data_IF_923235686835
#
_entry.id   IF_923235686835
#
_cell.length_a   1.000
_cell.length_b   1.000
_cell.length_c   1.000
_cell.angle_alpha   90.00
_cell.angle_beta   90.00
_cell.angle_gamma   90.00
#
_symmetry.space_group_name_H-M   'P 1'
#
loop_
_entity.id
_entity.type
_entity.pdbx_description
1 polymer ?
#
# COMPACT_ATOMS: atom_id res chain seq x y z
N UNK A 1 18.57 -55.88 49.07
CA UNK A 1 17.10 -55.22 48.91
C UNK A 1 17.09 -54.16 50.44
N UNK A 2 18.01 -53.25 50.91
CA UNK A 2 17.33 -52.18 51.46
C UNK A 2 18.30 -50.93 51.24
N UNK A 3 19.13 -50.64 50.32
CA UNK A 3 19.93 -49.76 50.16
C UNK A 3 19.58 -48.11 49.03
N UNK A 4 18.66 -48.86 48.34
CA UNK A 4 18.42 -48.09 46.42
C UNK A 4 16.75 -47.46 46.91
N UNK A 5 16.29 -47.56 47.83
CA UNK A 5 14.42 -47.19 48.19
C UNK A 5 14.79 -45.81 48.74
N UNK A 6 16.12 -45.49 49.49
CA UNK A 6 16.10 -44.08 49.76
C UNK A 6 16.60 -42.87 49.01
N UNK A 7 17.06 -42.93 47.84
CA UNK A 7 18.11 -42.58 47.07
C UNK A 7 16.89 -41.75 45.58
N UNK A 8 15.93 -42.83 45.63
CA UNK A 8 14.76 -42.39 44.53
C UNK A 8 13.52 -41.32 45.12
N UNK A 9 13.77 -41.02 46.66
CA UNK A 9 12.49 -40.28 46.90
C UNK A 9 12.87 -38.65 46.80
N UNK A 10 13.95 -38.73 47.54
CA UNK A 10 15.46 -37.22 47.27
C UNK A 10 15.24 -36.26 45.87
N UNK A 11 15.23 -37.52 44.81
CA UNK A 11 15.43 -36.77 43.39
C UNK A 11 13.96 -36.51 43.06
N UNK A 12 12.95 -37.27 42.98
CA UNK A 12 11.74 -36.84 42.86
C UNK A 12 11.06 -35.51 43.26
N UNK A 13 11.56 -35.32 44.71
CA UNK A 13 10.91 -33.85 45.28
C UNK A 13 12.00 -32.79 44.85
N UNK A 14 13.09 -33.02 43.99
CA UNK A 14 14.04 -31.74 43.74
C UNK A 14 13.19 -31.72 41.85
N UNK A 15 12.87 -32.32 41.31
CA UNK A 15 12.26 -32.33 40.31
C UNK A 15 10.64 -32.17 40.23
N UNK A 16 9.89 -32.46 41.11
CA UNK A 16 8.82 -31.49 41.61
C UNK A 16 8.54 -30.27 42.27
N UNK A 17 9.72 -29.64 42.72
CA UNK A 17 10.10 -28.38 43.24
C UNK A 17 10.18 -27.34 42.08
N UNK A 18 11.25 -28.01 41.05
CA UNK A 18 11.13 -27.07 39.69
C UNK A 18 10.25 -26.87 39.36
N UNK A 19 9.46 -28.09 38.82
CA UNK A 19 8.16 -27.54 38.17
C UNK A 19 7.09 -26.79 38.77
N UNK A 20 7.59 -26.31 40.05
CA UNK A 20 6.57 -25.07 41.00
C UNK A 20 6.90 -23.60 40.17
N UNK A 21 8.02 -23.22 39.80
CA UNK A 21 8.48 -22.13 39.65
C UNK A 21 8.34 -21.57 38.72
N UNK A 22 7.85 -22.24 37.44
CA UNK A 22 7.84 -21.85 36.02
C UNK A 22 6.44 -21.74 35.63
N UNK A 23 5.26 -21.47 36.42
CA UNK A 23 4.06 -20.97 36.37
C UNK A 23 4.06 -19.52 36.94
N UNK A 24 4.55 -18.78 36.83
CA UNK A 24 4.31 -17.64 37.18
C UNK A 24 4.49 -16.13 36.68
N UNK A 25 5.61 -16.34 35.60
CA UNK A 25 4.96 -15.18 35.08
C UNK A 25 4.12 -13.97 34.53
N UNK A 26 3.11 -13.70 34.99
CA UNK A 26 2.29 -12.67 34.66
C UNK A 26 2.62 -11.99 33.28
N UNK A 27 1.98 -12.75 32.88
CA UNK A 27 1.51 -11.78 31.05
C UNK A 27 1.51 -10.36 31.80
N UNK A 28 2.06 -9.07 32.70
CA UNK A 28 1.89 -8.34 32.10
C UNK A 28 1.00 -7.91 30.93
N UNK A 29 -0.31 -7.82 31.21
CA UNK A 29 -1.38 -7.24 30.32
C UNK A 29 -0.78 -5.23 29.92
N UNK A 30 0.16 -5.18 29.25
CA UNK A 30 0.25 -3.54 28.68
C UNK A 30 -0.72 -3.57 28.56
N UNK A 31 -1.87 -2.70 29.24
CA UNK A 31 -2.79 -1.75 28.92
C UNK A 31 -1.98 -0.46 28.37
N UNK A 32 -2.63 -0.60 27.16
CA UNK A 32 -2.54 0.80 26.03
C UNK A 32 -2.48 1.83 26.81
N UNK A 33 -0.82 2.00 27.15
CA UNK A 33 -0.72 3.90 27.45
C UNK A 33 -1.31 4.51 26.34
N UNK A 34 -2.36 4.81 27.20
CA UNK A 34 -3.62 6.25 26.51
C UNK A 34 -2.85 7.35 26.84
N UNK A 35 -1.28 7.97 25.67
CA UNK A 35 -1.29 9.22 25.83
C UNK A 35 -2.82 10.28 25.37
N UNK A 36 -3.29 11.00 25.98
CA UNK A 36 -4.14 12.15 26.02
C UNK A 36 -3.70 12.89 24.18
N UNK A 37 -2.74 12.55 23.56
CA UNK A 37 -2.86 13.26 22.51
C UNK A 37 -3.59 12.21 21.66
N UNK A 38 -4.48 12.92 20.59
CA UNK A 38 -5.27 12.61 19.64
C UNK A 38 -4.51 11.43 18.74
N UNK A 39 -4.31 10.25 19.29
CA UNK A 39 -3.41 9.81 18.39
C UNK A 39 -4.27 9.40 17.44
N UNK A 40 -3.73 9.84 15.52
CA UNK A 40 -4.61 9.92 14.65
C UNK A 40 -4.79 8.21 14.78
N UNK A 41 -5.57 7.41 14.46
CA UNK A 41 -6.29 5.99 14.25
C UNK A 41 -5.05 5.50 12.99
N UNK A 42 -3.81 4.31 12.90
CA UNK A 42 -3.39 4.08 11.93
C UNK A 42 -3.95 3.60 10.81
N UNK A 43 -5.31 2.98 10.90
CA UNK A 43 -6.06 2.94 9.90
C UNK A 43 -6.90 4.32 9.21
N UNK A 44 -6.61 5.70 9.67
CA UNK A 44 -7.38 6.58 9.34
C UNK A 44 -6.54 7.17 8.32
N UNK A 45 -4.80 7.11 8.76
CA UNK A 45 -3.95 7.19 8.20
C UNK A 45 -3.74 6.94 6.96
N UNK A 46 -3.93 5.08 6.86
CA UNK A 46 -4.12 4.16 5.58
C UNK A 46 -5.14 5.07 4.57
N UNK A 47 -5.98 5.74 4.73
CA UNK A 47 -7.57 6.28 3.88
C UNK A 47 -6.78 7.02 3.40
N UNK A 48 -6.43 8.55 4.39
CA UNK A 48 -6.52 9.18 4.27
C UNK A 48 -4.91 9.80 3.60
N UNK A 49 -3.81 8.89 3.41
CA UNK A 49 -2.69 8.72 2.76
C UNK A 49 -2.93 8.39 0.76
N UNK A 50 -4.07 7.48 0.61
CA UNK A 50 -4.56 7.61 -0.34
C UNK A 50 -5.62 8.35 -1.05
N UNK A 51 -6.42 9.09 -0.18
CA UNK A 51 -7.25 9.97 -0.44
C UNK A 51 -6.23 11.85 -0.41
N UNK A 52 -5.61 11.45 0.44
CA UNK A 52 -5.28 13.11 0.12
C UNK A 52 -4.67 13.81 -1.44
N UNK A 53 -4.20 12.96 -2.11
CA UNK A 53 -3.64 13.63 -3.47
C UNK A 53 -4.79 13.54 -4.30
N UNK A 54 -5.57 12.90 -4.16
CA UNK A 54 -6.93 12.97 -4.61
C UNK A 54 -7.51 14.64 -4.54
N UNK A 55 -7.81 15.18 -3.36
CA UNK A 55 -8.06 16.58 -3.05
C UNK A 55 -7.02 17.41 -3.13
N UNK A 56 -5.53 17.39 -3.23
CA UNK A 56 -4.52 18.29 -3.94
C UNK A 56 -4.78 18.18 -5.11
N UNK A 57 -5.23 17.16 -6.24
CA UNK A 57 -5.35 17.06 -7.52
C UNK A 57 -6.42 17.81 -7.68
N UNK A 58 -7.50 18.33 -6.91
CA UNK A 58 -8.40 19.28 -7.16
C UNK A 58 -8.48 20.26 -6.63
N UNK A 59 -7.87 20.44 -5.63
CA UNK A 59 -7.04 22.15 -5.46
C UNK A 59 -6.20 22.49 -6.51
N UNK A 60 -5.08 21.50 -7.02
CA UNK A 60 -4.08 22.27 -7.89
C UNK A 60 -5.29 22.88 -9.31
N UNK A 61 -6.44 21.62 -9.50
CA UNK A 61 -7.18 22.13 -10.60
C UNK A 61 -8.46 23.61 -10.26
N UNK A 62 -8.45 24.02 -9.34
CA UNK A 62 -9.66 24.75 -8.74
C UNK A 62 -8.20 25.99 -8.82
N UNK A 63 -6.96 26.28 -8.87
CA UNK A 63 -5.81 27.10 -8.27
C UNK A 63 -5.50 27.45 -9.35
N UNK A 64 -5.22 26.86 -10.67
CA UNK A 64 -5.21 27.12 -12.03
C UNK A 64 -4.71 28.30 -12.87
N UNK A 65 -5.25 29.40 -11.79
CA UNK A 65 -5.52 30.83 -12.42
C UNK A 65 -4.05 31.43 -11.60
N UNK A 66 -3.44 30.62 -10.03
CA UNK A 66 -2.94 31.18 -9.48
C UNK A 66 -1.52 30.42 -9.36
N UNK A 67 -0.58 30.43 -10.34
CA UNK A 67 0.48 29.57 -10.69
C UNK A 67 1.46 29.23 -9.06
N UNK A 68 1.84 30.77 -8.67
CA UNK A 68 2.60 30.65 -7.12
C UNK A 68 1.92 29.51 -6.12
N UNK A 69 0.48 29.62 -5.51
CA UNK A 69 -0.43 29.31 -5.04
C UNK A 69 -0.72 28.08 -5.44
N UNK A 70 -0.61 27.52 -6.59
CA UNK A 70 -0.99 26.18 -6.91
C UNK A 70 -0.45 25.04 -7.13
N UNK A 71 1.35 25.49 -6.94
CA UNK A 71 2.56 25.00 -6.79
C UNK A 71 2.93 25.02 -5.48
N UNK A 72 2.42 26.33 -4.77
CA UNK A 72 2.50 25.63 -2.96
C UNK A 72 1.88 24.67 -2.83
N UNK A 73 0.69 24.19 -2.97
CA UNK A 73 -0.41 23.15 -2.80
C UNK A 73 0.09 22.40 -3.01
N UNK A 74 0.17 22.19 -4.32
CA UNK A 74 1.13 20.89 -4.78
C UNK A 74 2.14 19.94 -3.59
N UNK A 75 3.25 21.24 -3.91
CA UNK A 75 4.58 20.63 -3.30
C UNK A 75 3.95 20.30 -1.92
N UNK A 76 2.92 21.22 -1.03
CA UNK A 76 2.77 21.32 0.32
C UNK A 76 1.62 19.73 0.75
N UNK A 77 1.23 19.52 -0.01
CA UNK A 77 0.24 18.15 -0.02
C UNK A 77 1.44 16.57 -0.44
N UNK A 78 2.15 16.98 -1.23
CA UNK A 78 3.15 16.26 -1.01
C UNK A 78 4.25 15.95 0.04
N UNK A 79 4.04 17.18 0.76
CA UNK A 79 5.10 16.94 2.33
C UNK A 79 4.34 16.59 3.67
N UNK A 80 2.87 16.74 3.30
CA UNK A 80 1.82 16.50 4.36
C UNK A 80 1.87 14.89 3.63
N UNK A 81 1.47 14.09 2.49
CA UNK A 81 1.46 12.72 2.65
C UNK A 81 2.96 12.32 3.25
N UNK A 82 4.25 12.62 2.65
CA UNK A 82 5.33 11.96 3.40
C UNK A 82 5.18 11.94 4.65
N UNK A 83 4.35 13.16 5.50
CA UNK A 83 4.28 13.28 6.87
C UNK A 83 3.66 12.07 7.73
N UNK A 84 2.49 11.75 6.97
CA UNK A 84 0.90 11.02 7.23
C UNK A 84 2.47 9.70 6.73
N UNK A 85 2.89 9.12 5.88
CA UNK A 85 3.30 8.13 5.30
C UNK A 85 4.53 7.71 6.53
N UNK A 86 5.04 8.67 6.69
CA UNK A 86 6.25 8.57 8.35
C UNK A 86 5.79 7.69 9.56
N UNK A 87 4.45 9.04 9.79
CA UNK A 87 3.79 8.18 11.14
C UNK A 87 3.49 6.72 10.76
N UNK A 88 3.47 5.69 9.98
CA UNK A 88 2.89 4.58 9.63
C UNK A 88 4.53 3.54 10.31
N UNK A 89 5.47 4.26 10.06
CA UNK A 89 6.82 3.63 10.38
C UNK A 89 6.55 2.74 11.86
N UNK A 90 6.56 3.82 12.84
CA UNK A 90 5.88 3.27 14.27
C UNK A 90 5.06 2.07 14.61
N UNK A 91 4.18 2.23 13.79
CA UNK A 91 2.91 1.07 13.89
C UNK A 91 3.49 -0.33 13.53
N UNK A 92 3.98 -0.13 12.10
CA UNK A 92 4.31 -1.19 11.36
C UNK A 92 5.66 -1.91 12.03
N UNK A 93 6.93 -0.85 12.61
CA UNK A 93 7.83 -1.99 13.64
C UNK A 93 7.20 -2.78 14.38
N UNK A 94 5.83 -2.09 15.31
CA UNK A 94 5.48 -2.69 16.50
C UNK A 94 4.95 -3.67 16.44
N UNK A 95 4.52 -4.17 14.99
CA UNK A 95 4.15 -6.05 14.05
C UNK A 95 2.66 -5.20 13.62
N UNK A 96 1.97 -3.89 13.92
CA UNK A 96 0.95 -4.07 13.50
C UNK A 96 0.87 -3.79 12.30
N UNK A 97 -0.45 -3.79 11.08
CA UNK A 97 -0.88 -4.22 10.40
C UNK A 97 -2.17 -3.05 9.92
N UNK A 98 -2.06 -1.90 10.28
CA UNK A 98 -3.72 -1.34 10.10
C UNK A 98 -3.82 -1.79 8.43
N UNK A 99 -5.45 -1.77 8.37
CA UNK A 99 -6.09 -2.07 7.55
C UNK A 99 -7.73 -0.80 7.60
N UNK A 100 -7.67 -0.59 6.19
CA UNK A 100 -8.76 0.44 5.71
C UNK A 100 -9.45 -0.51 4.93
N UNK A 101 -10.97 -0.88 5.21
CA UNK A 101 -11.66 -1.35 4.09
C UNK A 101 -12.22 -0.23 3.32
N UNK A 102 -12.79 -0.55 2.15
CA UNK A 102 -13.04 0.27 1.15
C UNK A 102 -14.58 0.30 0.66
N UNK A 103 -15.02 -0.92 0.40
CA UNK A 103 -16.04 -1.44 -0.42
C UNK A 103 -16.12 -3.22 -0.54
N UNK A 104 -17.13 -3.73 -0.14
CA UNK A 104 -16.90 -5.51 -0.58
C UNK A 104 -17.60 -5.15 -1.94
N UNK A 105 -16.93 -5.97 -3.02
CA UNK A 105 -17.60 -5.94 -4.36
C UNK A 105 -18.46 -6.74 -4.62
N UNK A 106 -18.00 -8.46 -3.79
CA UNK A 106 -18.33 -9.53 -4.11
C UNK A 106 -18.32 -9.97 -2.85
N UNK A 107 -18.97 -11.20 -2.55
CA UNK A 107 -18.73 -12.39 -1.36
C UNK A 107 -17.18 -13.00 -1.17
N UNK A 108 -16.50 -11.97 -0.21
CA UNK A 108 -15.04 -12.25 -0.32
C UNK A 108 -13.85 -11.70 -1.27
N UNK A 109 -14.38 -11.09 -2.09
CA UNK A 109 -13.59 -9.97 -3.00
C UNK A 109 -13.80 -8.59 -2.72
N UNK A 110 -12.85 -7.74 -1.97
CA UNK A 110 -13.26 -6.87 -1.12
C UNK A 110 -11.70 -5.40 -2.11
N UNK A 111 -12.84 -4.57 -2.17
CA UNK A 111 -11.51 -3.32 -2.22
C UNK A 111 -11.39 -2.68 -0.91
N UNK A 112 -10.07 -2.55 -0.30
CA UNK A 112 -9.74 -2.71 0.91
C UNK A 112 -8.18 -2.66 1.32
N UNK A 113 -7.43 -1.18 1.78
CA UNK A 113 -6.33 -0.93 2.04
C UNK A 113 -5.59 -1.88 3.30
N UNK A 114 -4.55 -2.38 2.91
CA UNK A 114 -3.68 -3.04 4.45
C UNK A 114 -1.95 -2.87 4.24
N UNK A 115 -1.35 -2.08 5.17
CA UNK A 115 -0.27 -1.82 5.34
C UNK A 115 1.01 -2.80 4.90
N UNK A 116 1.40 -3.24 4.73
CA UNK A 116 2.78 -4.40 5.18
C UNK A 116 4.08 -3.82 5.06
N UNK A 117 5.18 -4.19 5.51
CA UNK A 117 6.28 -3.34 5.53
C UNK A 117 6.98 -3.20 4.43
N UNK A 118 6.62 -4.25 3.23
CA UNK A 118 7.13 -4.22 1.98
C UNK A 118 6.58 -2.71 1.23
N UNK A 119 5.08 -2.85 0.96
CA UNK A 119 4.35 -1.47 0.94
C UNK A 119 4.56 -0.33 1.32
N UNK A 120 4.75 -0.06 3.07
CA UNK A 120 5.24 1.04 3.69
C UNK A 120 6.55 1.60 3.13
N UNK A 121 7.42 0.45 2.74
CA UNK A 121 9.05 0.72 1.99
C UNK A 121 8.43 1.58 0.52
N UNK A 122 7.36 0.88 -0.27
CA UNK A 122 7.13 2.00 -2.02
C UNK A 122 6.43 3.16 -1.66
N UNK A 123 5.31 3.61 -0.52
CA UNK A 123 4.60 4.24 -0.12
C UNK A 123 5.56 5.31 0.02
N UNK A 124 6.30 5.79 1.03
CA UNK A 124 7.79 6.11 1.23
C UNK A 124 8.36 6.70 0.69
N UNK A 125 9.20 5.93 -0.49
CA UNK A 125 9.78 6.29 -1.61
C UNK A 125 9.13 7.18 -2.08
N UNK A 126 7.71 6.85 -2.70
CA UNK A 126 7.24 7.27 -3.78
C UNK A 126 6.17 9.01 -2.91
N UNK A 127 6.38 8.73 -1.92
CA UNK A 127 6.00 10.17 -1.46
C UNK A 127 7.07 10.69 -1.16
N UNK A 128 8.08 10.19 -0.76
CA UNK A 128 9.20 11.00 -0.58
C UNK A 128 10.02 11.77 -2.33
N UNK A 129 9.62 10.97 -2.68
CA UNK A 129 10.03 11.33 -4.43
C UNK A 129 9.19 12.60 -5.23
N UNK A 130 8.26 12.19 -4.87
CA UNK A 130 7.01 13.03 -4.84
C UNK A 130 7.18 14.84 -4.71
N UNK A 131 7.95 14.62 -3.61
CA UNK A 131 8.71 16.30 -3.47
C UNK A 131 9.66 16.39 -4.10
N UNK A 132 10.61 16.18 -4.28
CA UNK A 132 11.58 16.18 -4.96
C UNK A 132 11.28 16.03 -6.50
N UNK A 133 10.84 15.30 -6.72
CA UNK A 133 10.19 15.48 -9.00
C UNK A 133 9.27 16.50 -8.92
N UNK A 134 8.51 16.78 -7.81
CA UNK A 134 7.63 18.02 -8.07
C UNK A 134 8.37 19.25 -8.22
N UNK A 135 9.50 19.71 -7.32
CA UNK A 135 10.19 20.45 -7.28
C UNK A 135 10.69 20.73 -8.26
N UNK A 136 10.95 19.95 -9.05
CA UNK A 136 12.28 19.79 -10.05
C UNK A 136 11.04 20.10 -11.46
N UNK A 137 9.41 19.20 -11.42
CA UNK A 137 8.86 19.57 -12.17
C UNK A 137 8.42 21.60 -12.48
N UNK A 138 7.87 21.63 -11.18
CA UNK A 138 7.70 23.39 -10.88
C UNK A 138 8.40 24.12 -11.90
N UNK A 139 10.41 23.74 -11.49
CA UNK A 139 11.15 24.89 -12.04
C UNK A 139 11.14 24.68 -14.06
N UNK A 140 11.04 22.89 -14.31
CA UNK A 140 11.33 22.63 -15.69
C UNK A 140 9.98 23.39 -16.75
N UNK A 141 8.76 23.39 -15.80
CA UNK A 141 7.82 23.51 -16.32
C UNK A 141 8.01 25.14 -16.90
N UNK A 142 8.01 26.09 -15.64
CA UNK A 142 8.18 27.32 -15.82
C UNK A 142 9.22 27.91 -16.54
N UNK A 143 10.60 27.05 -16.67
CA UNK A 143 11.82 27.07 -17.66
C UNK A 143 11.41 26.96 -19.09
N UNK A 144 10.32 26.48 -19.33
CA UNK A 144 10.22 25.92 -20.75
C UNK A 144 8.80 26.09 -21.03
N UNK A 145 8.23 27.31 -20.58
CA UNK A 145 7.21 28.00 -20.74
C UNK A 145 6.07 27.13 -21.48
N UNK A 146 5.73 25.42 -20.49
CA UNK A 146 4.67 24.79 -20.78
C UNK A 146 3.28 25.08 -20.85
N UNK A 147 2.03 25.52 -21.08
CA UNK A 147 0.89 25.59 -21.00
C UNK A 147 -0.04 24.94 -20.18
N UNK A 148 0.23 23.94 -20.62
CA UNK A 148 -0.71 22.79 -19.67
C UNK A 148 -0.39 22.90 -18.19
N UNK A 149 0.41 23.57 -17.17
CA UNK A 149 0.77 22.87 -16.36
C UNK A 149 -0.05 22.24 -14.93
N UNK A 150 -0.83 22.93 -15.32
CA UNK A 150 -2.24 22.83 -13.92
C UNK A 150 -2.39 21.26 -14.26
N UNK A 151 -2.73 20.93 -15.22
CA UNK A 151 -3.41 19.51 -16.17
C UNK A 151 -1.87 18.86 -15.68
N UNK A 152 -1.13 18.78 -15.86
CA UNK A 152 0.13 18.08 -15.31
C UNK A 152 0.31 17.66 -14.12
N UNK A 153 -0.02 18.73 -13.18
CA UNK A 153 0.05 18.80 -11.22
C UNK A 153 -1.02 17.90 -11.05
N UNK A 154 -2.31 18.22 -11.54
CA UNK A 154 -3.36 17.48 -11.32
C UNK A 154 -3.40 15.78 -11.67
N UNK A 155 -2.75 15.49 -12.11
CA UNK A 155 -2.71 13.88 -13.23
C UNK A 155 -1.56 13.30 -12.35
N UNK A 156 -0.70 14.41 -12.29
CA UNK A 156 0.93 13.98 -11.48
C UNK A 156 0.02 13.65 -9.97
N UNK A 157 -0.94 14.22 -9.30
CA UNK A 157 -1.55 13.78 -7.77
C UNK A 157 -2.34 12.54 -7.89
N UNK A 158 -3.26 12.73 -9.01
CA UNK A 158 -3.92 11.33 -8.96
C UNK A 158 -2.77 10.09 -9.04
N UNK A 159 -1.98 10.21 -10.00
CA UNK A 159 -1.07 8.89 -10.30
C UNK A 159 -0.20 8.56 -8.90
N UNK A 160 0.34 9.84 -7.91
CA UNK A 160 0.85 9.43 -6.59
C UNK A 160 -0.39 9.02 -5.72
N UNK A 161 -1.28 9.11 -5.97
CA UNK A 161 -3.13 8.46 -4.82
C UNK A 161 -3.08 7.29 -5.51
N UNK A 162 -3.19 6.48 -6.77
CA UNK A 162 -2.96 5.37 -7.27
C UNK A 162 -1.75 4.75 -6.82
N UNK A 163 -0.22 5.50 -6.84
CA UNK A 163 0.51 4.54 -6.14
C UNK A 163 0.75 4.17 -5.24
N UNK A 164 0.04 5.06 -3.85
CA UNK A 164 -0.21 5.04 -2.38
C UNK A 164 -1.24 3.73 -2.23
N UNK A 165 -2.49 3.23 -3.27
CA UNK A 165 -3.44 2.34 -3.36
C UNK A 165 -2.44 1.45 -3.41
N UNK A 166 -1.78 1.43 -4.46
CA UNK A 166 -1.00 -0.30 -4.99
C UNK A 166 -0.22 -0.57 -3.80
N UNK A 167 0.23 0.16 -3.39
CA UNK A 167 1.48 0.21 -2.08
C UNK A 167 0.41 -0.66 -0.65
N UNK A 168 -0.39 0.19 -0.91
CA UNK A 168 -1.32 -0.58 0.39
C UNK A 168 -2.16 -1.36 0.11
N UNK A 169 -2.42 -2.00 -1.26
CA UNK A 169 -3.71 -2.92 -1.46
C UNK A 169 -3.72 -4.25 -0.68
N UNK A 170 -4.85 -4.15 0.05
CA UNK A 170 -5.12 -5.34 0.84
C UNK A 170 -4.66 -7.22 0.23
N UNK A 171 -5.07 -6.84 -1.41
CA UNK A 171 -5.45 -8.42 -2.13
C UNK A 171 -5.51 -7.81 -3.49
N UNK A 172 -5.18 -9.25 -4.27
CA UNK A 172 -4.72 -8.95 -6.18
C UNK A 172 -6.11 -7.84 -6.35
N UNK A 173 -7.37 -8.59 -6.04
CA UNK A 173 -8.27 -7.06 -6.44
C UNK A 173 -7.74 -5.54 -7.02
N UNK A 174 -7.79 -5.78 -5.29
CA UNK A 174 -7.40 -3.81 -5.13
C UNK A 174 -6.11 -3.15 -5.59
N UNK A 175 -5.41 -4.26 -5.89
CA UNK A 175 -4.17 -3.95 -6.93
C UNK A 175 -4.24 -3.68 -8.23
N UNK A 176 -5.09 -4.47 -8.70
CA UNK A 176 -5.73 -4.44 -9.95
C UNK A 176 -6.62 -2.98 -10.04
N UNK A 177 -7.52 -2.81 -8.72
CA UNK A 177 -7.55 -1.84 -9.27
C UNK A 177 -7.39 -0.26 -9.58
N UNK A 178 -6.05 -0.58 -8.76
CA UNK A 178 -5.04 0.67 -8.61
C UNK A 178 -4.14 0.88 -9.91
N UNK A 179 -3.71 -0.24 -10.12
CA UNK A 179 -2.71 -0.59 -11.50
C UNK A 179 -3.09 0.19 -12.96
N UNK A 180 -5.26 -0.45 -12.82
CA UNK A 180 -5.78 -0.09 -14.03
C UNK A 180 -6.08 1.64 -13.38
N UNK A 181 -5.69 2.57 -12.48
CA UNK A 181 -6.20 3.76 -12.13
C UNK A 181 -4.84 4.55 -12.52
N UNK A 182 -3.34 3.74 -11.99
CA UNK A 182 -1.91 4.07 -12.79
C UNK A 182 -2.11 4.48 -14.11
N UNK A 183 -2.30 3.46 -14.63
CA UNK A 183 -2.38 3.52 -16.23
C UNK A 183 -3.17 4.33 -16.97
N UNK A 184 -4.62 4.91 -16.47
CA UNK A 184 -5.35 5.69 -16.67
C UNK A 184 -5.16 7.00 -17.00
N UNK A 185 -4.51 7.24 -15.24
CA UNK A 185 -4.00 8.16 -14.76
C UNK A 185 -2.34 8.95 -15.26
N UNK A 186 -2.05 8.10 -16.40
CA UNK A 186 -0.59 8.31 -16.74
C UNK A 186 -0.93 8.67 -18.35
N UNK A 187 -1.94 8.15 -18.62
CA UNK A 187 -1.73 8.32 -20.40
C UNK A 187 -1.84 10.19 -20.73
N UNK A 188 -2.62 10.68 -19.65
CA UNK A 188 -2.63 12.23 -19.99
C UNK A 188 -0.99 12.84 -19.52
N UNK A 189 -0.31 12.30 -19.03
CA UNK A 189 1.21 12.48 -19.03
C UNK A 189 2.15 12.16 -19.68
N UNK A 190 1.40 10.95 -20.35
CA UNK A 190 2.52 11.08 -21.38
C UNK A 190 1.76 11.50 -22.65
N UNK A 191 0.67 11.80 -22.98
CA UNK A 191 0.23 13.17 -24.15
C UNK A 191 0.58 14.50 -24.17
N UNK A 192 1.30 14.55 -22.92
CA UNK A 192 1.15 15.53 -22.29
C UNK A 192 1.67 17.18 -22.87
N UNK A 193 2.69 17.01 -24.04
CA UNK A 193 3.21 17.78 -24.93
C UNK A 193 2.28 18.03 -26.13
N UNK A 194 1.20 16.79 -26.50
CA UNK A 194 0.17 17.05 -27.34
C UNK A 194 0.66 17.03 -28.82
N UNK A 195 1.54 16.65 -29.13
CA UNK A 195 2.17 16.16 -30.16
C UNK A 195 1.22 15.26 -31.55
N UNK A 196 1.15 14.61 -32.58
CA UNK A 196 1.03 14.12 -33.07
C UNK A 196 1.36 12.37 -32.35
N UNK A 197 3.01 12.67 -32.25
CA UNK A 197 4.29 11.60 -32.04
C UNK A 197 3.25 11.53 -30.16
N UNK A 198 3.26 12.00 -29.43
CA UNK A 198 3.02 12.15 -27.98
C UNK A 198 1.78 11.62 -28.00
N UNK A 199 0.86 11.76 -28.97
CA UNK A 199 -0.90 11.29 -28.69
C UNK A 199 -0.61 9.85 -29.58
N UNK A 200 0.10 9.70 -30.78
CA UNK A 200 0.32 8.19 -30.78
C UNK A 200 0.73 7.05 -29.87
N UNK A 201 2.34 7.69 -29.27
CA UNK A 201 2.37 7.05 -28.03
C UNK A 201 1.65 6.54 -27.03
N UNK A 202 0.96 7.43 -26.99
CA UNK A 202 -0.31 7.42 -25.94
C UNK A 202 -1.12 6.09 -26.07
N UNK A 203 -1.97 6.33 -27.18
CA UNK A 203 -2.75 5.15 -27.95
C UNK A 203 -2.28 3.72 -27.72
N UNK A 204 -0.71 3.71 -28.18
CA UNK A 204 -0.15 2.73 -27.95
C UNK A 204 0.29 1.70 -26.38
N UNK A 205 0.70 3.22 -25.52
CA UNK A 205 0.82 3.04 -24.28
C UNK A 205 -0.24 2.19 -23.87
N UNK A 206 -1.59 3.06 -23.83
CA UNK A 206 -2.66 2.87 -23.08
C UNK A 206 -3.45 1.31 -24.16
N UNK A 207 -3.07 1.13 -25.29
CA UNK A 207 -4.04 -0.01 -25.49
C UNK A 207 -2.93 -1.24 -25.15
N UNK A 208 -1.65 -1.09 -25.13
CA UNK A 208 -0.96 -2.54 -24.60
C UNK A 208 -1.29 -2.15 -22.90
N UNK A 209 -1.47 -1.62 -22.25
CA UNK A 209 -1.48 -1.58 -21.21
C UNK A 209 -2.76 -2.24 -20.45
N UNK A 210 -3.97 -1.27 -21.27
CA UNK A 210 -5.20 -2.11 -20.72
C UNK A 210 -5.75 -3.52 -21.43
N UNK A 211 -5.03 -3.45 -22.54
CA UNK A 211 -5.55 -5.06 -23.17
C UNK A 211 -4.50 -6.02 -22.36
N UNK A 212 -3.04 -5.96 -21.99
CA UNK A 212 -2.97 -6.85 -21.05
C UNK A 212 -3.06 -7.07 -20.00
N UNK A 213 -3.67 -5.68 -19.33
CA UNK A 213 -4.02 -6.10 -18.21
C UNK A 213 -5.26 -6.93 -17.87
N UNK A 214 -6.43 -6.40 -18.69
CA UNK A 214 -7.37 -7.58 -18.73
C UNK A 214 -7.47 -8.43 -19.24
N UNK A 215 -6.68 -8.81 -20.57
CA UNK A 215 -6.60 -9.93 -21.19
C UNK A 215 -5.80 -11.07 -20.58
N UNK A 216 -4.76 -10.60 -19.09
CA UNK A 216 -4.19 -11.41 -18.79
C UNK A 216 -4.06 -11.34 -17.54
N UNK A 217 -4.08 -10.17 -16.62
CA UNK A 217 -3.91 -10.00 -15.66
C UNK A 217 -5.26 -10.30 -14.81
N UNK A 218 -6.13 -9.74 -15.18
CA UNK A 218 -7.58 -9.83 -14.39
C UNK A 218 -8.18 -11.41 -14.70
N UNK A 219 -7.83 -12.14 -15.84
CA UNK A 219 -8.12 -13.51 -16.12
C UNK A 219 -7.31 -14.19 -14.95
N UNK A 220 -6.19 -14.14 -14.77
CA UNK A 220 -5.02 -14.57 -13.30
C UNK A 220 -5.80 -14.26 -12.46
N UNK A 221 -5.71 -13.00 -12.06
CA UNK A 221 -6.35 -12.91 -10.17
C UNK A 221 -8.07 -13.60 -10.74
N UNK A 222 -8.84 -13.63 -11.68
CA UNK A 222 -10.00 -14.52 -11.58
C UNK A 222 -9.51 -15.88 -11.43
N UNK A 223 -8.76 -16.92 -11.92
CA UNK A 223 -8.24 -17.83 -11.87
C UNK A 223 -8.23 -18.74 -10.31
N UNK A 224 -6.89 -17.07 -10.21
CA UNK A 224 -6.18 -17.61 -9.03
C UNK A 224 -7.63 -17.23 -7.52
N UNK A 225 -8.28 -16.67 -7.72
CA UNK A 225 -9.85 -16.84 -7.00
C UNK A 225 -10.23 -17.70 -6.92
N UNK A 226 -10.76 -18.53 -8.07
CA UNK A 226 -11.41 -19.75 -8.61
C UNK A 226 -10.30 -20.88 -7.68
N UNK A 227 -9.07 -20.87 -7.66
CA UNK A 227 -8.75 -22.04 -7.56
C UNK A 227 -8.33 -22.33 -5.87
N UNK A 228 -7.67 -20.89 -5.10
CA UNK A 228 -7.62 -20.14 -4.04
C UNK A 228 -8.15 -20.23 -2.63
N UNK A 229 -9.63 -19.66 -3.55
CA UNK A 229 -11.27 -19.34 -3.40
C UNK A 229 -10.71 -17.65 -1.66
N UNK A 230 -9.66 -17.21 -2.29
CA UNK A 230 -9.21 -15.75 -2.05
C UNK A 230 -8.57 -15.15 -2.69
N UNK A 231 -8.38 -13.99 -2.24
CA UNK A 231 -7.27 -13.08 -3.18
C UNK A 231 -5.98 -11.93 -2.86
N UNK A 232 -6.14 -12.71 -1.37
CA UNK A 232 -5.57 -11.55 -0.05
C UNK A 232 -4.55 -12.56 0.50
N UNK A 233 -2.99 -11.34 0.40
CA UNK A 233 -2.29 -11.65 0.18
C UNK A 233 -1.74 -11.89 1.42
N UNK A 234 -0.76 -13.12 1.30
CA UNK A 234 -0.81 -14.17 2.66
C UNK A 234 0.96 -14.38 2.44
N UNK A 235 1.28 -14.55 3.64
CA UNK A 235 3.11 -15.06 3.59
C UNK A 235 3.31 -16.33 3.45
N UNK A 236 4.03 -16.14 2.27
CA UNK A 236 4.18 -18.07 1.46
C UNK A 236 3.56 -18.30 0.86
N UNK A 237 2.05 -16.74 0.02
CA UNK A 237 1.24 -17.30 -1.39
C UNK A 237 0.07 -18.16 -0.99
N UNK A 238 -0.61 -18.36 -1.76
CA UNK A 238 -2.22 -18.52 -1.68
C UNK A 238 -2.50 -19.81 -2.53
N UNK A 239 -1.44 -20.00 -3.49
CA UNK A 239 -1.43 -21.60 -4.05
C UNK A 239 -1.18 -22.52 -4.26
N UNK A 240 -0.95 -22.33 -3.04
CA UNK A 240 -0.05 -24.00 -2.08
C UNK A 240 -1.10 -24.83 -2.25
N UNK A 241 -0.58 -26.34 -2.74
CA UNK A 241 -2.08 -27.49 -2.91
C UNK A 241 -2.89 -27.27 -3.55
N UNK A 242 -3.18 -26.06 -3.98
CA UNK A 242 -4.79 -25.71 -4.73
C UNK A 242 -4.53 -26.33 -6.23
N UNK A 243 -3.77 -26.48 -7.13
CA UNK A 243 -3.61 -27.27 -8.55
C UNK A 243 -2.45 -28.08 -8.59
N UNK A 244 -2.28 -28.93 -9.89
CA UNK A 244 -1.27 -29.18 -10.30
C UNK A 244 -0.15 -28.52 -10.89
N UNK A 245 0.93 -29.22 -10.23
CA UNK A 245 2.38 -28.22 -11.13
C UNK A 245 2.36 -27.71 -12.59
N UNK A 246 1.64 -28.28 -13.62
CA UNK A 246 1.47 -27.76 -14.91
C UNK A 246 0.60 -26.49 -14.68
N UNK A 247 -0.69 -27.04 -14.19
CA UNK A 247 -1.36 -25.30 -14.19
C UNK A 247 -0.37 -24.27 -13.49
N UNK A 248 -0.30 -24.75 -12.31
CA UNK A 248 1.08 -23.53 -11.40
C UNK A 248 1.36 -22.48 -12.89
N UNK A 249 2.40 -23.62 -13.34
CA UNK A 249 3.40 -22.90 -14.27
C UNK A 249 2.65 -21.94 -15.39
N UNK A 250 1.69 -22.15 -15.74
CA UNK A 250 0.75 -21.25 -16.49
C UNK A 250 0.35 -20.26 -16.06
N UNK A 251 0.29 -19.95 -14.45
CA UNK A 251 -1.00 -19.39 -14.37
C UNK A 251 0.37 -17.99 -13.52
N UNK A 252 1.77 -18.89 -13.49
CA UNK A 252 3.11 -18.18 -12.72
C UNK A 252 3.97 -17.43 -13.49
#
# INVERSE_FOLDING_TARGET
GALDSHLGAHRREFLLRDRRHVHGRSRRERRPFVDGHRAVIPEVIVGVAVGLPLVGAFAILALGKWPNVRDTVGIGTAGILFLLVLQLVGPIKDGLRPEHPILEVLPGVSLGLKVEPMGLLFALVASFLWIVTGLYAVGYMRGHHEKNQTRFFAFFAIAISAAMGVAFSANLFTLFAFYEMITLCTFPLVTHHGTPEARKAGRVYLGILLSTSIGFQLLAIIWTWQLAGTLDFQEGGILAGTASNGVLSVLL
#
